data_IF_170635196324
#
_entry.id   IF_170635196324
#
_cell.length_a   1.000
_cell.length_b   1.000
_cell.length_c   1.000
_cell.angle_alpha   90.00
_cell.angle_beta   90.00
_cell.angle_gamma   90.00
#
_symmetry.space_group_name_H-M   'P 1'
#
loop_
_entity.id
_entity.type
_entity.pdbx_description
1 polymer ?
2 non-polymer ?
3 non-polymer ?
4 non-polymer ?
5 water ?
#
# COMPACT_ATOMS: atom_id res chain seq x y z
N UNK A 4 14.64 -29.56 7.63
CA UNK A 4 15.19 -28.73 8.74
C UNK A 4 15.13 -27.23 8.42
N UNK A 5 14.88 -26.40 9.44
CA UNK A 5 14.47 -24.99 9.27
C UNK A 5 15.45 -24.03 8.63
N UNK A 6 14.92 -23.21 7.72
CA UNK A 6 15.70 -22.22 6.98
C UNK A 6 15.64 -20.87 7.64
N UNK A 7 16.59 -20.00 7.33
CA UNK A 7 16.55 -18.67 7.92
C UNK A 7 16.24 -17.53 6.96
N UNK A 8 15.29 -16.69 7.35
CA UNK A 8 14.82 -15.57 6.53
C UNK A 8 15.11 -14.24 7.21
N UNK A 9 15.80 -13.37 6.47
CA UNK A 9 16.01 -12.01 6.95
C UNK A 9 14.81 -11.16 6.56
N UNK A 10 14.15 -10.60 7.57
CA UNK A 10 13.09 -9.64 7.31
C UNK A 10 13.53 -8.23 7.73
N UNK A 11 13.38 -7.31 6.79
CA UNK A 11 13.64 -5.91 7.04
C UNK A 11 12.32 -5.37 7.58
N UNK A 12 12.24 -5.29 8.91
CA UNK A 12 10.99 -4.97 9.63
C UNK A 12 10.78 -3.46 9.69
N UNK A 13 9.65 -3.02 9.14
CA UNK A 13 9.29 -1.60 9.03
C UNK A 13 7.79 -1.52 8.76
N UNK A 14 7.30 -0.33 8.39
CA UNK A 14 5.87 -0.15 8.15
C UNK A 14 5.45 -0.73 6.81
N UNK A 15 4.16 -0.95 6.62
CA UNK A 15 3.62 -1.30 5.31
C UNK A 15 3.42 -2.77 5.04
N UNK A 16 2.73 -3.07 3.93
CA UNK A 16 2.59 -4.42 3.43
C UNK A 16 1.79 -5.32 4.35
N UNK A 17 2.23 -6.58 4.45
CA UNK A 17 1.56 -7.56 5.30
C UNK A 17 1.66 -7.15 6.78
N UNK A 18 0.51 -6.98 7.45
CA UNK A 18 0.55 -6.44 8.81
C UNK A 18 1.24 -7.40 9.81
N UNK A 19 1.94 -6.84 10.81
CA UNK A 19 2.64 -7.68 11.79
C UNK A 19 1.80 -8.80 12.41
N UNK A 20 0.52 -8.53 12.68
CA UNK A 20 -0.36 -9.51 13.35
C UNK A 20 -0.54 -10.81 12.57
N UNK A 21 -0.25 -10.78 11.28
CA UNK A 21 -0.21 -11.99 10.47
C UNK A 21 1.23 -12.41 10.16
N UNK A 22 2.02 -11.47 9.63
CA UNK A 22 3.32 -11.83 9.04
C UNK A 22 4.26 -12.68 9.90
N UNK A 23 4.46 -12.28 11.15
CA UNK A 23 5.46 -12.91 12.00
C UNK A 23 5.09 -14.32 12.42
N UNK A 24 3.83 -14.53 12.80
CA UNK A 24 3.33 -15.87 13.15
C UNK A 24 3.35 -16.80 11.92
N UNK A 25 2.95 -16.27 10.78
CA UNK A 25 2.93 -17.01 9.51
C UNK A 25 4.33 -17.46 9.13
N UNK A 26 5.26 -16.50 9.15
CA UNK A 26 6.66 -16.77 8.82
C UNK A 26 7.31 -17.74 9.80
N UNK A 27 7.13 -17.51 11.10
CA UNK A 27 7.79 -18.32 12.11
C UNK A 27 7.39 -19.80 12.08
N UNK A 28 6.22 -20.10 11.50
CA UNK A 28 5.70 -21.47 11.48
C UNK A 28 6.73 -22.45 10.92
N UNK A 29 7.37 -22.07 9.82
CA UNK A 29 8.33 -22.92 9.14
C UNK A 29 9.74 -22.35 9.03
N UNK A 30 9.89 -21.09 9.43
CA UNK A 30 11.17 -20.38 9.23
C UNK A 30 11.71 -19.73 10.49
N UNK A 31 13.03 -19.71 10.60
CA UNK A 31 13.71 -18.92 11.62
C UNK A 31 13.94 -17.52 11.09
N UNK A 32 13.34 -16.54 11.78
CA UNK A 32 13.39 -15.15 11.35
C UNK A 32 14.45 -14.33 12.09
N UNK A 33 15.26 -13.65 11.29
CA UNK A 33 16.16 -12.61 11.76
C UNK A 33 15.55 -11.29 11.33
N UNK A 34 15.30 -10.40 12.29
CA UNK A 34 14.64 -9.13 12.00
C UNK A 34 15.61 -7.97 12.03
N UNK A 35 15.79 -7.34 10.89
CA UNK A 35 16.58 -6.12 10.81
C UNK A 35 15.67 -4.89 10.81
N UNK A 36 15.90 -4.03 11.80
CA UNK A 36 15.17 -2.80 11.93
C UNK A 36 16.10 -1.62 11.66
N UNK A 37 16.05 -1.08 10.44
CA UNK A 37 16.86 0.08 10.07
C UNK A 37 16.34 1.37 10.69
N UNK A 38 15.05 1.39 11.02
CA UNK A 38 14.39 2.60 11.56
C UNK A 38 13.59 2.25 12.82
N UNK A 39 14.25 2.22 13.99
CA UNK A 39 13.60 1.77 15.24
C UNK A 39 12.38 2.61 15.63
N UNK A 40 12.35 3.87 15.20
CA UNK A 40 11.23 4.77 15.42
C UNK A 40 9.97 4.44 14.59
N UNK A 41 10.09 3.54 13.61
CA UNK A 41 8.96 3.17 12.76
C UNK A 41 8.21 1.96 13.30
N UNK A 42 8.63 1.47 14.46
CA UNK A 42 8.08 0.26 15.04
C UNK A 42 7.11 0.58 16.18
N UNK A 43 5.87 0.13 16.05
CA UNK A 43 4.90 0.34 17.12
C UNK A 43 5.18 -0.64 18.27
N UNK A 44 4.56 -0.39 19.42
CA UNK A 44 4.73 -1.26 20.57
C UNK A 44 4.28 -2.67 20.26
N UNK A 45 3.14 -2.81 19.58
CA UNK A 45 2.61 -4.14 19.25
C UNK A 45 3.44 -4.84 18.16
N UNK A 46 3.93 -4.06 17.19
CA UNK A 46 4.86 -4.59 16.18
C UNK A 46 6.15 -5.08 16.85
N UNK A 47 6.72 -4.26 17.72
CA UNK A 47 7.92 -4.65 18.45
C UNK A 47 7.71 -5.99 19.13
N UNK A 48 6.58 -6.13 19.83
CA UNK A 48 6.31 -7.34 20.61
C UNK A 48 6.22 -8.59 19.75
N UNK A 49 5.64 -8.45 18.54
CA UNK A 49 5.55 -9.58 17.61
C UNK A 49 6.92 -9.92 17.02
N UNK A 50 7.74 -8.90 16.79
CA UNK A 50 9.08 -9.10 16.26
C UNK A 50 9.89 -9.97 17.23
N UNK A 51 9.88 -9.63 18.51
CA UNK A 51 10.72 -10.39 19.42
C UNK A 51 10.15 -11.78 19.69
N UNK A 52 8.83 -11.90 19.67
CA UNK A 52 8.20 -13.19 19.94
C UNK A 52 8.60 -14.24 18.90
N UNK A 53 8.59 -13.84 17.63
CA UNK A 53 8.76 -14.77 16.51
C UNK A 53 10.11 -14.71 15.80
N UNK A 54 11.07 -13.97 16.36
CA UNK A 54 12.38 -13.86 15.74
C UNK A 54 13.40 -14.60 16.56
N UNK A 55 14.31 -15.30 15.89
CA UNK A 55 15.46 -15.91 16.56
C UNK A 55 16.52 -14.85 16.86
N UNK A 56 16.53 -13.78 16.07
CA UNK A 56 17.45 -12.66 16.27
C UNK A 56 16.78 -11.36 15.83
N UNK A 57 17.10 -10.27 16.54
CA UNK A 57 16.61 -8.95 16.21
C UNK A 57 17.80 -7.99 16.20
N UNK A 58 17.95 -7.22 15.12
CA UNK A 58 19.05 -6.27 14.99
C UNK A 58 18.52 -4.88 14.64
N UNK A 59 18.72 -3.93 15.55
CA UNK A 59 18.37 -2.53 15.33
C UNK A 59 19.60 -1.72 14.96
N UNK A 60 19.42 -0.68 14.13
CA UNK A 60 20.47 0.28 13.85
C UNK A 60 20.80 1.01 15.15
N UNK A 61 21.98 0.72 15.69
CA UNK A 61 22.38 1.28 16.98
C UNK A 61 22.62 2.78 16.97
N UNK A 62 22.90 3.32 15.79
CA UNK A 62 23.15 4.76 15.63
C UNK A 62 21.94 5.62 15.99
N UNK A 63 20.74 5.03 15.98
CA UNK A 63 19.56 5.76 16.44
C UNK A 63 19.53 6.02 17.96
N UNK A 64 20.21 5.16 18.73
CA UNK A 64 20.07 5.21 20.18
C UNK A 64 21.12 6.08 20.85
N UNK A 65 20.64 7.17 21.46
CA UNK A 65 21.50 8.22 22.02
C UNK A 65 21.17 8.46 23.50
N UNK A 66 19.91 8.21 23.88
CA UNK A 66 19.46 8.28 25.28
C UNK A 66 18.28 7.35 25.52
N UNK A 67 17.86 7.25 26.78
CA UNK A 67 16.80 6.34 27.20
C UNK A 67 15.47 6.56 26.45
N UNK A 68 15.16 7.81 26.11
CA UNK A 68 13.94 8.17 25.39
C UNK A 68 13.83 7.50 24.03
N UNK A 69 14.97 7.12 23.47
CA UNK A 69 15.01 6.48 22.15
C UNK A 69 14.47 5.05 22.18
N UNK A 70 14.39 4.47 23.38
CA UNK A 70 13.92 3.09 23.55
C UNK A 70 12.41 2.96 23.76
N UNK A 71 11.69 4.06 23.61
CA UNK A 71 10.24 4.07 23.76
C UNK A 71 9.56 3.73 22.41
N UNK A 72 8.52 2.89 22.43
CA UNK A 72 7.74 2.60 21.22
C UNK A 72 6.41 3.32 21.25
N UNK A 73 6.05 4.02 20.16
CA UNK A 73 4.70 4.59 20.06
C UNK A 73 3.61 3.51 19.95
N UNK A 74 2.39 3.84 20.37
CA UNK A 74 1.27 2.91 20.16
C UNK A 74 0.83 2.84 18.70
N UNK A 75 0.82 3.99 18.03
CA UNK A 75 0.34 4.09 16.66
C UNK A 75 1.27 4.90 15.80
N UNK A 76 1.63 4.36 14.64
CA UNK A 76 2.37 5.08 13.63
C UNK A 76 1.76 4.72 12.27
N UNK A 77 1.45 5.73 11.47
CA UNK A 77 1.02 5.44 10.10
C UNK A 77 2.19 5.64 9.13
N UNK A 78 2.85 6.78 9.25
CA UNK A 78 4.01 7.12 8.45
C UNK A 78 5.08 7.63 9.40
N UNK A 79 6.32 7.14 9.23
CA UNK A 79 7.43 7.50 10.11
C UNK A 79 7.92 8.93 9.88
N UNK A 80 7.63 9.81 10.85
CA UNK A 80 7.95 11.24 10.72
C UNK A 80 9.33 11.59 11.28
N UNK A 81 10.35 10.81 10.91
CA UNK A 81 11.72 11.06 11.31
C UNK A 81 12.70 10.64 10.25
N UNK A 82 13.91 11.20 10.34
CA UNK A 82 14.95 11.04 9.33
C UNK A 82 15.77 9.76 9.47
N UNK A 83 16.08 9.16 8.32
CA UNK A 83 17.05 8.10 8.21
C UNK A 83 17.98 8.53 7.07
N UNK A 84 19.22 8.81 7.42
CA UNK A 84 20.15 9.55 6.55
C UNK A 84 21.26 8.74 5.88
N UNK A 85 21.18 7.42 5.95
CA UNK A 85 22.21 6.58 5.33
C UNK A 85 22.03 6.51 3.81
N UNK A 86 23.13 6.64 3.04
CA UNK A 86 23.06 6.48 1.60
C UNK A 86 22.74 5.04 1.22
N UNK A 87 22.12 4.84 0.05
CA UNK A 87 21.67 3.53 -0.41
C UNK A 87 22.74 2.44 -0.25
N UNK A 88 23.95 2.75 -0.69
CA UNK A 88 25.06 1.81 -0.60
C UNK A 88 25.32 1.35 0.86
N UNK A 89 25.27 2.29 1.80
CA UNK A 89 25.47 1.95 3.20
C UNK A 89 24.37 1.03 3.74
N UNK A 90 23.11 1.32 3.40
CA UNK A 90 21.99 0.45 3.76
C UNK A 90 22.17 -0.94 3.16
N UNK A 91 22.54 -1.01 1.89
CA UNK A 91 22.81 -2.28 1.21
C UNK A 91 23.81 -3.11 2.03
N UNK A 92 24.97 -2.51 2.32
CA UNK A 92 26.02 -3.12 3.13
C UNK A 92 25.51 -3.65 4.48
N UNK A 93 24.62 -2.90 5.11
CA UNK A 93 24.02 -3.31 6.38
C UNK A 93 23.19 -4.60 6.22
N UNK A 94 22.39 -4.66 5.16
CA UNK A 94 21.60 -5.86 4.86
C UNK A 94 22.50 -7.05 4.59
N UNK A 95 23.54 -6.85 3.76
CA UNK A 95 24.41 -7.98 3.41
C UNK A 95 25.12 -8.51 4.66
N UNK A 96 25.61 -7.60 5.51
CA UNK A 96 26.32 -8.00 6.72
C UNK A 96 25.43 -8.78 7.68
N UNK A 97 24.22 -8.27 7.94
CA UNK A 97 23.27 -8.97 8.81
C UNK A 97 22.94 -10.37 8.25
N UNK A 98 22.87 -10.47 6.93
CA UNK A 98 22.60 -11.72 6.23
C UNK A 98 23.75 -12.74 6.33
N UNK A 99 24.99 -12.26 6.25
CA UNK A 99 26.16 -13.13 6.37
C UNK A 99 26.34 -13.52 7.82
N UNK A 100 26.27 -12.50 8.69
CA UNK A 100 26.21 -12.63 10.15
C UNK A 100 25.37 -13.82 10.62
N UNK A 101 24.22 -14.02 9.99
CA UNK A 101 23.28 -15.06 10.40
C UNK A 101 23.02 -16.18 9.38
N UNK A 102 23.78 -16.20 8.28
CA UNK A 102 23.61 -17.20 7.22
C UNK A 102 22.21 -17.26 6.63
N UNK A 103 21.69 -16.12 6.21
CA UNK A 103 20.33 -16.00 5.66
C UNK A 103 20.16 -16.77 4.35
N UNK A 104 18.99 -17.40 4.21
CA UNK A 104 18.65 -18.15 3.00
C UNK A 104 17.82 -17.28 2.05
N UNK A 105 17.22 -16.23 2.60
CA UNK A 105 16.31 -15.35 1.87
C UNK A 105 16.19 -14.00 2.56
N UNK A 106 15.74 -13.00 1.81
CA UNK A 106 15.46 -11.67 2.37
C UNK A 106 14.09 -11.20 1.88
N UNK A 107 13.29 -10.69 2.81
CA UNK A 107 11.99 -10.13 2.47
C UNK A 107 11.75 -8.85 3.25
N UNK A 108 10.90 -8.00 2.70
CA UNK A 108 10.42 -6.84 3.44
C UNK A 108 8.97 -6.59 3.08
N UNK A 109 8.24 -6.03 4.02
CA UNK A 109 6.88 -5.60 3.76
C UNK A 109 6.86 -4.13 3.42
N UNK A 110 8.04 -3.50 3.49
CA UNK A 110 8.16 -2.05 3.39
C UNK A 110 8.52 -1.55 2.01
N UNK A 111 7.66 -0.70 1.46
CA UNK A 111 7.89 -0.11 0.13
C UNK A 111 9.25 0.59 0.01
N UNK A 112 9.60 1.39 1.02
CA UNK A 112 10.78 2.26 0.95
C UNK A 112 12.12 1.52 0.82
N UNK A 113 12.23 0.32 1.38
CA UNK A 113 13.51 -0.40 1.33
C UNK A 113 13.61 -1.49 0.27
N UNK A 114 12.65 -1.48 -0.66
CA UNK A 114 12.56 -2.50 -1.70
C UNK A 114 13.79 -2.54 -2.64
N UNK A 115 14.25 -1.37 -3.07
CA UNK A 115 15.36 -1.32 -4.03
C UNK A 115 16.70 -1.75 -3.39
N UNK A 116 17.03 -1.21 -2.20
CA UNK A 116 18.23 -1.69 -1.51
C UNK A 116 18.21 -3.19 -1.24
N UNK A 117 17.05 -3.72 -0.82
CA UNK A 117 16.93 -5.15 -0.56
C UNK A 117 17.29 -5.96 -1.81
N UNK A 118 16.80 -5.51 -2.96
CA UNK A 118 17.12 -6.16 -4.22
C UNK A 118 18.63 -6.19 -4.47
N UNK A 119 19.33 -5.08 -4.24
CA UNK A 119 20.79 -5.03 -4.42
C UNK A 119 21.52 -6.01 -3.51
N UNK A 120 21.11 -6.07 -2.25
CA UNK A 120 21.68 -7.02 -1.29
C UNK A 120 21.48 -8.48 -1.70
N UNK A 121 20.28 -8.80 -2.17
CA UNK A 121 19.91 -10.17 -2.56
C UNK A 121 20.78 -10.73 -3.70
N UNK A 122 21.00 -9.89 -4.71
CA UNK A 122 21.72 -10.33 -5.88
C UNK A 122 23.22 -10.38 -5.59
N UNK A 123 23.65 -9.52 -4.66
CA UNK A 123 25.02 -9.49 -4.18
C UNK A 123 25.31 -10.74 -3.34
N UNK A 124 24.26 -11.37 -2.81
CA UNK A 124 24.40 -12.59 -2.00
C UNK A 124 24.02 -13.89 -2.73
N UNK A 125 23.60 -13.79 -3.99
CA UNK A 125 23.15 -14.97 -4.75
C UNK A 125 21.79 -15.51 -4.29
N UNK A 126 21.02 -14.69 -3.57
CA UNK A 126 19.68 -15.09 -3.10
C UNK A 126 18.56 -14.62 -4.04
N UNK A 127 17.40 -15.25 -3.93
CA UNK A 127 16.25 -14.84 -4.74
C UNK A 127 15.76 -13.46 -4.30
N UNK A 128 15.40 -12.64 -5.28
CA UNK A 128 14.94 -11.28 -5.02
C UNK A 128 14.29 -10.69 -6.26
N UNK A 129 13.85 -9.43 -6.13
CA UNK A 129 13.17 -8.73 -7.21
C UNK A 129 13.98 -8.59 -8.49
N UNK A 130 15.30 -8.59 -8.36
CA UNK A 130 16.21 -8.21 -9.44
C UNK A 130 16.51 -6.73 -9.29
N UNK A 131 17.80 -6.36 -9.38
CA UNK A 131 18.25 -4.99 -9.11
C UNK A 131 17.48 -3.91 -9.86
N UNK A 132 17.45 -4.01 -11.20
CA UNK A 132 16.81 -3.00 -12.03
C UNK A 132 15.30 -3.05 -11.98
N UNK A 133 14.78 -4.27 -11.98
CA UNK A 133 13.34 -4.51 -11.86
C UNK A 133 12.77 -3.85 -10.59
N UNK A 134 13.49 -3.97 -9.48
CA UNK A 134 13.06 -3.32 -8.22
C UNK A 134 13.07 -1.80 -8.29
N UNK A 135 14.06 -1.24 -8.95
CA UNK A 135 14.09 0.21 -9.21
C UNK A 135 12.90 0.61 -10.09
N UNK A 136 12.58 -0.24 -11.06
CA UNK A 136 11.44 -0.02 -11.92
C UNK A 136 10.12 0.01 -11.15
N UNK A 137 10.07 -0.80 -10.08
CA UNK A 137 8.88 -0.91 -9.25
C UNK A 137 8.88 0.11 -8.10
N UNK A 138 9.81 1.07 -8.18
CA UNK A 138 9.99 2.06 -7.13
C UNK A 138 10.14 3.50 -7.65
N UNK A 139 10.63 3.65 -8.87
CA UNK A 139 10.72 4.97 -9.50
C UNK A 139 9.61 5.04 -10.57
N UNK A 140 8.60 5.85 -10.29
CA UNK A 140 7.39 5.89 -11.12
C UNK A 140 7.61 6.31 -12.58
N UNK A 141 8.65 7.11 -12.82
CA UNK A 141 9.10 7.44 -14.18
C UNK A 141 9.58 6.19 -14.93
N UNK A 142 10.44 5.43 -14.26
CA UNK A 142 10.94 4.15 -14.77
C UNK A 142 9.79 3.17 -14.91
N UNK A 143 8.90 3.15 -13.93
CA UNK A 143 7.74 2.27 -13.92
C UNK A 143 6.84 2.50 -15.13
N UNK A 144 6.42 3.75 -15.33
CA UNK A 144 5.53 4.11 -16.44
C UNK A 144 6.14 3.78 -17.80
N UNK A 145 7.45 4.01 -17.92
CA UNK A 145 8.23 3.66 -19.11
C UNK A 145 8.18 2.18 -19.44
N UNK A 146 8.46 1.34 -18.45
CA UNK A 146 8.38 -0.11 -18.61
C UNK A 146 6.98 -0.55 -19.01
N UNK A 147 5.95 0.06 -18.40
CA UNK A 147 4.54 -0.19 -18.73
C UNK A 147 4.23 0.10 -20.21
N UNK A 148 4.65 1.28 -20.67
CA UNK A 148 4.48 1.68 -22.07
C UNK A 148 5.14 0.72 -23.06
N UNK A 149 6.35 0.25 -22.73
CA UNK A 149 7.09 -0.67 -23.58
C UNK A 149 6.47 -2.07 -23.55
N UNK A 150 5.81 -2.39 -22.44
CA UNK A 150 5.08 -3.65 -22.34
C UNK A 150 3.75 -3.49 -23.08
N UNK A 151 3.01 -4.57 -23.22
CA UNK A 151 1.82 -4.50 -24.08
C UNK A 151 0.60 -3.77 -23.52
N UNK A 152 0.72 -3.11 -22.37
CA UNK A 152 -0.44 -2.47 -21.71
C UNK A 152 -0.70 -1.04 -22.19
N UNK A 153 -1.95 -0.58 -21.97
CA UNK A 153 -2.40 0.77 -22.27
C UNK A 153 -1.30 1.79 -21.98
N UNK A 154 -0.86 2.50 -23.02
CA UNK A 154 0.21 3.46 -22.88
C UNK A 154 -0.34 4.87 -22.73
N UNK A 155 0.34 5.68 -21.92
CA UNK A 155 0.00 7.09 -21.73
C UNK A 155 1.24 7.98 -21.85
N UNK A 156 1.03 9.21 -22.31
CA UNK A 156 2.08 10.22 -22.32
C UNK A 156 2.52 10.50 -20.88
N UNK A 157 3.83 10.62 -20.68
CA UNK A 157 4.41 10.96 -19.38
C UNK A 157 5.74 11.67 -19.54
N UNK A 158 6.10 12.45 -18.53
CA UNK A 158 7.37 13.17 -18.56
C UNK A 158 7.93 13.36 -17.16
N UNK A 159 9.25 13.39 -17.08
CA UNK A 159 9.97 13.66 -15.85
C UNK A 159 9.81 15.14 -15.50
N UNK A 160 9.56 15.44 -14.22
CA UNK A 160 9.46 16.82 -13.76
C UNK A 160 10.31 17.05 -12.50
N UNK A 161 11.20 18.05 -12.57
CA UNK A 161 12.04 18.46 -11.45
C UNK A 161 11.79 19.94 -11.14
N UNK A 162 11.93 20.79 -12.16
CA UNK A 162 11.79 22.24 -12.04
C UNK A 162 10.43 22.69 -12.54
N UNK A 163 10.05 23.92 -12.21
CA UNK A 163 8.81 24.53 -12.73
C UNK A 163 8.77 24.49 -14.26
N UNK A 164 9.92 24.76 -14.88
CA UNK A 164 10.04 24.75 -16.33
C UNK A 164 9.69 23.37 -16.92
N UNK A 165 10.15 22.30 -16.25
CA UNK A 165 9.80 20.93 -16.64
C UNK A 165 8.30 20.68 -16.57
N UNK A 166 7.66 21.24 -15.54
CA UNK A 166 6.22 21.12 -15.33
C UNK A 166 5.43 21.85 -16.42
N UNK A 167 5.89 23.05 -16.79
CA UNK A 167 5.24 23.86 -17.83
C UNK A 167 5.27 23.22 -19.21
N UNK A 168 6.40 22.55 -19.50
CA UNK A 168 6.55 21.78 -20.73
C UNK A 168 5.65 20.55 -20.71
N UNK A 169 5.61 19.88 -19.57
CA UNK A 169 4.77 18.70 -19.38
C UNK A 169 3.29 19.06 -19.50
N UNK A 170 2.92 20.24 -19.03
CA UNK A 170 1.55 20.73 -19.17
C UNK A 170 1.25 21.12 -20.63
N UNK A 171 2.28 21.47 -21.40
CA UNK A 171 2.10 21.78 -22.82
C UNK A 171 1.92 20.48 -23.65
N UNK A 172 2.79 19.51 -23.42
CA UNK A 172 2.81 18.24 -24.17
C UNK A 172 1.55 17.43 -23.85
N UNK A 173 1.48 16.91 -22.62
CA UNK A 173 0.27 16.31 -22.06
C UNK A 173 -0.66 17.46 -21.72
N UNK A 174 -1.97 17.25 -21.84
CA UNK A 174 -2.91 18.32 -21.53
C UNK A 174 -3.63 18.15 -20.20
N UNK A 175 -4.55 19.08 -19.95
CA UNK A 175 -5.58 18.92 -18.92
C UNK A 175 -6.54 17.80 -19.36
N UNK A 176 -6.94 16.92 -18.43
CA UNK A 176 -6.51 16.77 -17.04
C UNK A 176 -5.25 15.92 -16.90
N UNK A 177 -4.40 16.23 -15.93
CA UNK A 177 -3.17 15.46 -15.76
C UNK A 177 -2.86 15.13 -14.31
N UNK A 178 -2.23 13.97 -14.10
CA UNK A 178 -1.78 13.52 -12.80
C UNK A 178 -0.33 13.93 -12.56
N UNK A 179 -0.10 14.64 -11.46
CA UNK A 179 1.24 14.99 -11.03
C UNK A 179 1.47 14.36 -9.67
N UNK A 180 2.53 13.57 -9.58
CA UNK A 180 2.80 12.83 -8.36
C UNK A 180 4.30 12.62 -8.10
N UNK A 181 4.69 12.54 -6.81
CA UNK A 181 6.06 12.18 -6.50
C UNK A 181 6.33 10.78 -7.03
N UNK A 182 7.56 10.53 -7.45
CA UNK A 182 7.88 9.29 -8.16
C UNK A 182 8.28 8.15 -7.23
N UNK A 183 8.40 8.44 -5.94
CA UNK A 183 9.15 7.57 -5.01
C UNK A 183 8.50 7.33 -3.65
N UNK A 184 7.29 7.82 -3.44
CA UNK A 184 6.59 7.60 -2.18
C UNK A 184 5.49 6.54 -2.29
N UNK A 185 4.49 6.66 -1.44
CA UNK A 185 3.38 5.73 -1.38
C UNK A 185 2.24 6.48 -0.71
N UNK A 186 1.19 5.74 -0.37
CA UNK A 186 0.06 6.25 0.39
C UNK A 186 -0.59 7.49 -0.22
N UNK A 187 -0.44 7.66 -1.54
CA UNK A 187 -1.03 8.80 -2.27
C UNK A 187 -0.47 10.16 -1.88
N UNK A 188 0.66 10.15 -1.18
CA UNK A 188 1.31 11.39 -0.74
C UNK A 188 1.67 12.22 -1.98
N UNK A 189 1.24 13.48 -1.96
CA UNK A 189 1.58 14.44 -3.02
C UNK A 189 0.89 14.24 -4.37
N UNK A 190 0.08 13.18 -4.48
CA UNK A 190 -0.56 12.85 -5.75
C UNK A 190 -1.65 13.88 -6.04
N UNK A 191 -1.54 14.55 -7.18
CA UNK A 191 -2.35 15.71 -7.48
C UNK A 191 -2.95 15.65 -8.88
N UNK A 192 -4.25 15.98 -8.96
CA UNK A 192 -4.94 16.17 -10.24
C UNK A 192 -5.05 17.65 -10.61
N UNK A 193 -4.37 18.07 -11.68
CA UNK A 193 -4.51 19.44 -12.18
C UNK A 193 -5.53 19.44 -13.31
N UNK A 194 -6.61 20.20 -13.12
CA UNK A 194 -7.73 20.23 -14.08
C UNK A 194 -7.87 21.55 -14.85
N UNK A 195 -7.23 22.61 -14.36
CA UNK A 195 -7.21 23.86 -15.11
C UNK A 195 -5.84 24.53 -15.17
N UNK A 196 -5.52 25.11 -16.32
CA UNK A 196 -4.20 25.67 -16.61
C UNK A 196 -3.96 27.03 -15.93
N UNK A 197 -5.03 27.64 -15.44
CA UNK A 197 -4.97 29.00 -14.90
C UNK A 197 -4.46 29.08 -13.46
N UNK A 198 -4.45 27.94 -12.76
CA UNK A 198 -3.91 27.85 -11.39
C UNK A 198 -2.93 26.69 -11.25
N UNK A 199 -2.49 26.14 -12.40
CA UNK A 199 -1.64 24.96 -12.43
C UNK A 199 -0.25 25.16 -11.81
N UNK A 200 0.33 26.34 -12.06
CA UNK A 200 1.65 26.73 -11.52
C UNK A 200 1.63 26.74 -10.01
N UNK A 201 0.64 27.45 -9.46
CA UNK A 201 0.44 27.56 -8.02
C UNK A 201 0.36 26.19 -7.34
N UNK A 202 -0.36 25.25 -7.98
CA UNK A 202 -0.51 23.89 -7.46
C UNK A 202 0.83 23.14 -7.45
N UNK A 203 1.63 23.33 -8.49
CA UNK A 203 2.94 22.69 -8.56
C UNK A 203 3.88 23.24 -7.48
N UNK A 204 3.89 24.56 -7.29
CA UNK A 204 4.70 25.19 -6.24
C UNK A 204 4.29 24.69 -4.87
N UNK A 205 2.98 24.51 -4.69
CA UNK A 205 2.44 24.02 -3.43
C UNK A 205 2.93 22.61 -3.13
N UNK A 206 2.80 21.71 -4.11
CA UNK A 206 3.17 20.31 -3.91
C UNK A 206 4.68 20.11 -3.85
N UNK A 207 5.42 20.93 -4.59
CA UNK A 207 6.89 20.92 -4.54
C UNK A 207 7.41 21.29 -3.16
N UNK A 208 6.85 22.36 -2.57
CA UNK A 208 7.16 22.77 -1.20
C UNK A 208 6.75 21.71 -0.20
N UNK A 209 5.59 21.11 -0.44
CA UNK A 209 5.04 20.07 0.43
C UNK A 209 5.93 18.82 0.46
N UNK A 210 6.48 18.47 -0.69
CA UNK A 210 7.31 17.26 -0.83
C UNK A 210 8.58 17.34 0.00
N UNK A 211 9.18 18.53 0.05
CA UNK A 211 10.40 18.79 0.79
C UNK A 211 10.22 18.47 2.27
N UNK A 212 8.98 18.44 2.73
CA UNK A 212 8.67 18.24 4.14
C UNK A 212 8.32 16.78 4.50
N UNK A 213 8.31 15.88 3.52
CA UNK A 213 8.05 14.46 3.79
C UNK A 213 9.31 13.72 4.23
N UNK A 214 9.25 13.10 5.41
CA UNK A 214 10.33 12.25 5.91
C UNK A 214 10.44 10.98 5.09
N UNK A 215 11.65 10.74 4.58
CA UNK A 215 11.93 9.63 3.69
C UNK A 215 13.41 9.26 3.82
N UNK A 216 13.73 7.96 3.84
CA UNK A 216 15.15 7.58 3.92
C UNK A 216 15.93 8.06 2.69
N UNK A 217 17.14 8.54 2.92
CA UNK A 217 18.04 8.97 1.84
C UNK A 217 18.38 7.82 0.89
N UNK A 218 18.07 6.59 1.31
CA UNK A 218 18.31 5.40 0.52
C UNK A 218 17.37 5.29 -0.70
N UNK A 219 16.25 6.00 -0.64
CA UNK A 219 15.34 6.04 -1.76
C UNK A 219 15.86 7.04 -2.77
N UNK A 220 16.32 6.54 -3.91
CA UNK A 220 16.82 7.39 -4.98
C UNK A 220 15.86 7.39 -6.16
N UNK A 221 16.00 8.39 -7.02
CA UNK A 221 15.05 8.63 -8.11
C UNK A 221 15.66 9.49 -9.22
N UNK A 222 15.22 9.26 -10.44
CA UNK A 222 15.70 10.03 -11.59
C UNK A 222 15.23 11.49 -11.48
N UNK A 223 13.94 11.65 -11.20
CA UNK A 223 13.31 12.96 -11.03
C UNK A 223 12.26 12.87 -9.92
N UNK A 224 12.05 13.97 -9.17
CA UNK A 224 11.11 13.92 -8.04
C UNK A 224 9.64 13.76 -8.45
N UNK A 225 9.25 14.31 -9.59
CA UNK A 225 7.87 14.21 -10.06
C UNK A 225 7.71 13.52 -11.40
N UNK A 226 6.56 12.91 -11.59
CA UNK A 226 6.12 12.48 -12.90
C UNK A 226 4.81 13.23 -13.19
N UNK A 227 4.70 13.75 -14.41
CA UNK A 227 3.45 14.27 -14.93
C UNK A 227 2.98 13.27 -15.96
N UNK A 228 1.67 13.04 -15.99
CA UNK A 228 1.12 11.85 -16.60
C UNK A 228 -0.34 12.12 -16.95
N UNK A 229 -0.82 11.51 -18.03
CA UNK A 229 -2.26 11.53 -18.36
C UNK A 229 -3.11 10.96 -17.23
N UNK A 230 -4.26 11.59 -17.01
CA UNK A 230 -5.24 11.03 -16.09
C UNK A 230 -5.99 9.87 -16.76
N UNK A 231 -5.96 8.72 -16.08
CA UNK A 231 -6.65 7.53 -16.54
C UNK A 231 -8.14 7.59 -16.18
N UNK A 232 -8.98 7.84 -17.17
CA UNK A 232 -10.42 7.96 -16.97
C UNK A 232 -11.07 6.58 -16.77
N UNK A 233 -11.83 6.46 -15.68
CA UNK A 233 -12.61 5.26 -15.44
C UNK A 233 -13.97 5.28 -16.12
N UNK A 234 -14.49 4.09 -16.40
CA UNK A 234 -15.89 3.91 -16.82
C UNK A 234 -16.55 2.80 -15.99
N UNK A 235 -16.91 3.10 -14.75
CA UNK A 235 -17.60 2.17 -13.87
C UNK A 235 -18.58 1.24 -14.61
N UNK A 236 -19.51 1.84 -15.35
CA UNK A 236 -20.59 1.13 -16.04
C UNK A 236 -20.16 0.09 -17.06
N UNK A 237 -18.93 0.21 -17.58
CA UNK A 237 -18.40 -0.81 -18.49
C UNK A 237 -17.96 -2.11 -17.78
N UNK A 238 -17.77 -2.03 -16.47
CA UNK A 238 -17.21 -3.12 -15.68
C UNK A 238 -18.22 -3.74 -14.69
N UNK A 239 -18.69 -2.94 -13.73
CA UNK A 239 -19.56 -3.45 -12.66
C UNK A 239 -21.04 -3.42 -13.00
N UNK A 240 -21.74 -4.45 -12.56
CA UNK A 240 -23.17 -4.57 -12.80
C UNK A 240 -24.04 -3.93 -11.70
N UNK A 241 -23.47 -3.73 -10.50
CA UNK A 241 -24.17 -3.05 -9.42
C UNK A 241 -23.34 -1.90 -8.84
N UNK A 242 -24.01 -0.97 -8.16
CA UNK A 242 -23.31 0.12 -7.49
C UNK A 242 -22.60 -0.38 -6.22
N UNK A 243 -21.73 0.44 -5.65
CA UNK A 243 -21.07 0.15 -4.38
C UNK A 243 -19.56 0.09 -4.41
N UNK A 244 -18.99 -0.08 -5.61
CA UNK A 244 -17.55 -0.21 -5.75
C UNK A 244 -16.95 1.10 -6.31
N UNK A 245 -15.82 0.99 -7.01
CA UNK A 245 -15.23 2.17 -7.62
C UNK A 245 -14.61 1.86 -8.97
N UNK A 246 -13.98 2.89 -9.52
CA UNK A 246 -13.27 2.96 -10.79
C UNK A 246 -12.01 2.11 -10.92
N UNK A 247 -11.56 1.51 -9.83
CA UNK A 247 -10.25 0.87 -9.83
C UNK A 247 -10.27 -0.36 -8.98
N UNK A 248 -9.21 -1.15 -9.10
CA UNK A 248 -9.01 -2.34 -8.29
C UNK A 248 -7.53 -2.49 -7.99
N UNK A 249 -7.21 -3.29 -7.00
CA UNK A 249 -5.86 -3.84 -6.91
C UNK A 249 -5.92 -5.33 -7.18
N UNK A 250 -4.79 -5.87 -7.60
CA UNK A 250 -4.63 -7.31 -7.74
C UNK A 250 -3.35 -7.73 -7.01
N UNK A 251 -3.46 -8.79 -6.22
CA UNK A 251 -2.34 -9.31 -5.45
C UNK A 251 -1.83 -10.58 -6.11
N UNK A 252 -0.51 -10.65 -6.29
CA UNK A 252 0.12 -11.83 -6.88
C UNK A 252 1.52 -12.12 -6.35
N UNK A 253 2.17 -13.12 -6.95
CA UNK A 253 3.54 -13.47 -6.63
C UNK A 253 4.29 -13.57 -7.94
N UNK A 254 5.52 -13.04 -7.96
CA UNK A 254 6.47 -13.32 -9.02
C UNK A 254 7.38 -14.47 -8.58
N UNK A 255 7.59 -15.44 -9.45
CA UNK A 255 8.42 -16.59 -9.13
C UNK A 255 9.25 -16.92 -10.35
N UNK A 256 10.57 -16.91 -10.17
CA UNK A 256 11.55 -17.00 -11.26
C UNK A 256 11.05 -16.33 -12.54
N UNK A 257 10.64 -15.07 -12.41
CA UNK A 257 10.20 -14.25 -13.54
C UNK A 257 8.77 -14.40 -14.06
N UNK A 258 7.98 -15.31 -13.49
CA UNK A 258 6.61 -15.55 -13.96
C UNK A 258 5.56 -15.01 -12.97
N UNK A 259 4.51 -14.39 -13.52
CA UNK A 259 3.47 -13.79 -12.70
C UNK A 259 2.40 -14.81 -12.32
N UNK A 260 2.14 -14.95 -11.02
CA UNK A 260 1.06 -15.81 -10.55
C UNK A 260 0.03 -14.99 -9.78
N UNK A 261 -1.11 -14.69 -10.44
CA UNK A 261 -2.15 -13.89 -9.80
C UNK A 261 -2.81 -14.68 -8.68
N UNK A 262 -3.25 -13.97 -7.64
CA UNK A 262 -3.86 -14.63 -6.49
C UNK A 262 -5.30 -14.15 -6.28
N UNK A 263 -5.48 -12.85 -6.06
CA UNK A 263 -6.79 -12.29 -5.77
C UNK A 263 -6.93 -10.83 -6.21
N UNK A 264 -8.10 -10.49 -6.72
CA UNK A 264 -8.45 -9.11 -7.03
C UNK A 264 -9.25 -8.54 -5.85
N UNK A 265 -9.00 -7.27 -5.54
CA UNK A 265 -9.81 -6.53 -4.57
C UNK A 265 -10.66 -5.46 -5.21
N UNK A 266 -11.97 -5.54 -4.97
CA UNK A 266 -12.86 -4.43 -5.23
C UNK A 266 -12.59 -3.31 -4.20
N UNK A 267 -13.08 -2.12 -4.49
CA UNK A 267 -12.81 -0.94 -3.67
C UNK A 267 -14.08 -0.15 -3.53
N UNK A 268 -14.20 0.59 -2.42
CA UNK A 268 -15.23 1.63 -2.31
C UNK A 268 -14.61 2.97 -2.74
N UNK A 269 -15.45 3.93 -3.19
CA UNK A 269 -14.87 5.22 -3.67
C UNK A 269 -13.90 5.84 -2.67
N UNK A 270 -12.74 6.27 -3.18
CA UNK A 270 -11.75 6.96 -2.34
C UNK A 270 -12.20 8.41 -2.01
N UNK A 271 -11.54 9.03 -1.04
CA UNK A 271 -11.74 10.45 -0.73
C UNK A 271 -10.56 11.18 -1.36
N UNK A 272 -10.79 11.81 -2.51
CA UNK A 272 -9.70 12.32 -3.32
C UNK A 272 -8.93 11.10 -3.78
N UNK A 273 -7.70 10.97 -3.31
CA UNK A 273 -6.92 9.76 -3.60
C UNK A 273 -6.64 8.90 -2.35
N UNK A 274 -7.28 9.26 -1.25
CA UNK A 274 -7.20 8.48 -0.02
C UNK A 274 -8.17 7.31 -0.07
N UNK A 275 -7.66 6.10 0.16
CA UNK A 275 -8.46 4.87 0.05
C UNK A 275 -9.32 4.64 1.28
N UNK A 276 -10.46 3.98 1.06
CA UNK A 276 -11.47 3.81 2.10
C UNK A 276 -11.74 2.36 2.48
N UNK A 277 -11.89 1.49 1.49
CA UNK A 277 -12.20 0.07 1.76
C UNK A 277 -11.64 -0.85 0.68
N UNK A 278 -11.36 -2.09 1.08
CA UNK A 278 -10.98 -3.17 0.17
C UNK A 278 -11.87 -4.38 0.43
N UNK A 279 -12.40 -4.99 -0.64
CA UNK A 279 -13.27 -6.15 -0.49
C UNK A 279 -12.64 -7.38 -1.10
N UNK A 280 -12.43 -8.40 -0.26
CA UNK A 280 -11.89 -9.68 -0.69
C UNK A 280 -13.04 -10.68 -0.87
N UNK A 281 -13.15 -11.28 -2.08
CA UNK A 281 -12.44 -10.94 -3.30
C UNK A 281 -13.36 -10.15 -4.23
N UNK A 282 -12.91 -9.91 -5.46
CA UNK A 282 -13.70 -9.14 -6.41
C UNK A 282 -14.93 -9.91 -6.88
N UNK A 283 -16.00 -9.16 -7.12
CA UNK A 283 -17.27 -9.68 -7.64
C UNK A 283 -17.29 -9.69 -9.19
N UNK A 284 -16.22 -9.21 -9.81
CA UNK A 284 -16.21 -9.08 -11.26
C UNK A 284 -16.36 -10.43 -11.95
N UNK A 285 -16.99 -10.42 -13.12
CA UNK A 285 -17.18 -11.62 -13.92
C UNK A 285 -15.84 -12.17 -14.40
N UNK A 286 -15.89 -13.39 -14.92
CA UNK A 286 -14.69 -14.13 -15.30
C UNK A 286 -13.97 -13.42 -16.46
N UNK A 287 -14.71 -12.75 -17.33
CA UNK A 287 -14.12 -12.04 -18.46
C UNK A 287 -13.39 -10.77 -18.04
N UNK A 288 -13.98 -10.03 -17.12
CA UNK A 288 -13.34 -8.87 -16.54
C UNK A 288 -12.05 -9.27 -15.81
N UNK A 289 -12.13 -10.30 -14.98
CA UNK A 289 -10.98 -10.80 -14.24
C UNK A 289 -9.83 -11.17 -15.17
N UNK A 290 -10.15 -11.84 -16.29
CA UNK A 290 -9.15 -12.27 -17.26
C UNK A 290 -8.39 -11.10 -17.87
N UNK A 291 -9.10 -9.99 -18.08
CA UNK A 291 -8.50 -8.78 -18.64
C UNK A 291 -7.52 -8.15 -17.64
N UNK A 292 -7.97 -8.09 -16.39
CA UNK A 292 -7.14 -7.57 -15.31
C UNK A 292 -5.86 -8.40 -15.14
N UNK A 293 -6.02 -9.73 -15.10
CA UNK A 293 -4.91 -10.67 -14.94
C UNK A 293 -3.89 -10.51 -16.06
N UNK A 294 -4.39 -10.34 -17.29
CA UNK A 294 -3.54 -10.14 -18.47
C UNK A 294 -2.71 -8.86 -18.36
N UNK A 295 -3.36 -7.77 -17.96
CA UNK A 295 -2.69 -6.49 -17.75
C UNK A 295 -1.59 -6.61 -16.69
N UNK A 296 -1.94 -7.18 -15.54
CA UNK A 296 -0.99 -7.34 -14.43
C UNK A 296 0.17 -8.25 -14.80
N UNK A 297 -0.11 -9.28 -15.61
CA UNK A 297 0.93 -10.19 -16.08
C UNK A 297 1.94 -9.45 -16.95
N UNK A 298 1.43 -8.72 -17.95
CA UNK A 298 2.27 -7.96 -18.88
C UNK A 298 3.05 -6.85 -18.17
N UNK A 299 2.40 -6.20 -17.21
CA UNK A 299 3.02 -5.10 -16.49
C UNK A 299 4.17 -5.57 -15.58
N UNK A 300 3.89 -6.53 -14.70
CA UNK A 300 4.89 -7.05 -13.73
C UNK A 300 6.02 -7.84 -14.35
N UNK A 301 5.74 -8.56 -15.43
CA UNK A 301 6.77 -9.18 -16.25
C UNK A 301 7.47 -8.10 -17.06
N UNK A 302 6.71 -7.05 -17.43
CA UNK A 302 7.27 -5.90 -18.12
C UNK A 302 8.28 -5.12 -17.30
N UNK A 303 8.08 -5.13 -15.99
CA UNK A 303 9.04 -4.56 -15.04
C UNK A 303 10.30 -5.43 -14.96
N UNK A 304 10.14 -6.72 -15.20
CA UNK A 304 11.26 -7.67 -15.19
C UNK A 304 11.45 -8.30 -13.83
N UNK A 305 10.45 -8.13 -12.96
CA UNK A 305 10.50 -8.67 -11.59
C UNK A 305 10.70 -10.18 -11.57
N UNK A 306 11.57 -10.63 -10.68
CA UNK A 306 11.99 -12.03 -10.66
C UNK A 306 11.25 -12.80 -9.53
N UNK A 307 11.45 -12.39 -8.27
CA UNK A 307 10.89 -13.11 -7.11
C UNK A 307 10.48 -12.15 -6.00
N UNK A 308 9.17 -12.05 -5.76
CA UNK A 308 8.62 -11.10 -4.81
C UNK A 308 7.11 -11.25 -4.77
N UNK A 309 6.49 -10.61 -3.77
CA UNK A 309 5.05 -10.41 -3.74
C UNK A 309 4.71 -9.21 -4.62
N UNK A 310 3.46 -9.11 -5.00
CA UNK A 310 3.05 -8.13 -6.00
C UNK A 310 1.76 -7.41 -5.60
N UNK A 311 1.74 -6.09 -5.73
CA UNK A 311 0.54 -5.30 -5.44
C UNK A 311 0.34 -4.29 -6.56
N UNK A 312 -0.70 -4.52 -7.37
CA UNK A 312 -0.84 -3.85 -8.66
C UNK A 312 -2.18 -3.15 -8.70
N UNK A 313 -2.16 -1.85 -8.97
CA UNK A 313 -3.40 -1.08 -8.98
C UNK A 313 -3.78 -0.76 -10.41
N UNK A 314 -5.05 -0.98 -10.74
CA UNK A 314 -5.51 -0.85 -12.11
C UNK A 314 -6.79 -0.02 -12.20
N UNK A 315 -6.79 0.96 -13.10
CA UNK A 315 -7.96 1.78 -13.38
C UNK A 315 -8.84 1.06 -14.40
N UNK A 316 -10.13 0.99 -14.09
CA UNK A 316 -11.11 0.33 -14.94
C UNK A 316 -11.66 1.32 -15.95
N UNK A 317 -11.15 1.23 -17.18
CA UNK A 317 -11.41 2.23 -18.20
C UNK A 317 -12.46 1.81 -19.22
N UNK A 318 -12.80 2.75 -20.10
CA UNK A 318 -13.71 2.60 -21.22
C UNK A 318 -13.41 1.34 -22.05
N UNK A 319 -14.46 0.67 -22.53
CA UNK A 319 -14.33 -0.55 -23.35
C UNK A 319 -13.62 -1.71 -22.66
N UNK A 320 -13.69 -1.74 -21.33
CA UNK A 320 -13.01 -2.74 -20.52
C UNK A 320 -11.50 -2.82 -20.74
N UNK A 321 -10.86 -1.65 -20.83
CA UNK A 321 -9.43 -1.57 -20.93
C UNK A 321 -8.83 -1.34 -19.57
N UNK A 322 -7.91 -2.22 -19.16
CA UNK A 322 -7.19 -2.07 -17.92
C UNK A 322 -6.12 -1.00 -18.06
N UNK A 323 -6.15 0.00 -17.17
CA UNK A 323 -5.14 1.04 -17.16
C UNK A 323 -4.29 0.85 -15.92
N UNK A 324 -2.97 0.80 -16.10
CA UNK A 324 -2.08 0.57 -14.99
C UNK A 324 -1.78 1.84 -14.23
N UNK A 325 -2.11 1.84 -12.94
CA UNK A 325 -1.77 2.97 -12.08
C UNK A 325 -0.32 2.87 -11.64
N UNK A 326 0.03 1.76 -11.00
CA UNK A 326 1.27 1.58 -10.25
C UNK A 326 1.34 0.09 -9.92
N UNK A 327 2.53 -0.41 -9.70
CA UNK A 327 2.70 -1.76 -9.14
C UNK A 327 3.82 -1.78 -8.13
N UNK A 328 3.68 -2.60 -7.08
CA UNK A 328 4.71 -2.75 -6.04
C UNK A 328 5.30 -4.15 -6.00
N UNK A 329 6.59 -4.25 -5.72
CA UNK A 329 7.26 -5.55 -5.58
C UNK A 329 7.15 -6.09 -4.14
N UNK A 330 6.00 -5.87 -3.52
CA UNK A 330 5.77 -6.21 -2.12
C UNK A 330 4.24 -6.37 -1.88
N UNK A 331 3.87 -6.89 -0.71
CA UNK A 331 2.48 -7.12 -0.36
C UNK A 331 1.67 -5.83 -0.19
N UNK A 332 0.37 -5.93 -0.48
CA UNK A 332 -0.58 -4.87 -0.20
C UNK A 332 -0.64 -4.53 1.30
N UNK A 333 -0.87 -3.26 1.61
CA UNK A 333 -1.06 -2.81 3.00
C UNK A 333 -2.44 -3.12 3.54
N UNK A 334 -2.77 -2.52 4.68
CA UNK A 334 -4.01 -2.78 5.42
C UNK A 334 -4.13 -4.28 5.71
N UNK A 335 -5.35 -4.81 5.74
CA UNK A 335 -5.58 -6.23 6.01
C UNK A 335 -5.85 -7.08 4.77
N UNK A 336 -5.45 -6.63 3.59
CA UNK A 336 -5.76 -7.38 2.38
C UNK A 336 -5.17 -8.80 2.38
N UNK A 337 -3.90 -8.91 2.75
CA UNK A 337 -3.27 -10.24 2.76
C UNK A 337 -3.90 -11.18 3.81
N UNK A 338 -4.10 -10.69 5.04
CA UNK A 338 -4.83 -11.55 5.99
C UNK A 338 -6.24 -11.90 5.51
N UNK A 339 -6.89 -10.98 4.83
CA UNK A 339 -8.26 -11.24 4.36
C UNK A 339 -8.33 -12.25 3.23
N UNK A 340 -7.28 -12.33 2.43
CA UNK A 340 -7.15 -13.43 1.46
C UNK A 340 -7.08 -14.76 2.20
N UNK A 341 -6.38 -14.78 3.33
CA UNK A 341 -6.28 -16.00 4.15
C UNK A 341 -7.62 -16.39 4.83
N UNK A 342 -8.37 -15.40 5.30
CA UNK A 342 -9.67 -15.67 5.92
C UNK A 342 -10.65 -16.23 4.90
N UNK A 343 -10.65 -15.65 3.70
CA UNK A 343 -11.60 -16.05 2.66
C UNK A 343 -11.24 -17.40 2.05
N UNK A 344 -10.01 -17.53 1.58
CA UNK A 344 -9.61 -18.70 0.78
C UNK A 344 -8.77 -19.73 1.53
N UNK A 345 -8.33 -19.39 2.75
CA UNK A 345 -7.43 -20.25 3.52
C UNK A 345 -5.98 -20.27 3.02
N UNK A 346 -5.64 -19.41 2.06
CA UNK A 346 -4.27 -19.35 1.56
C UNK A 346 -3.42 -18.29 2.28
N UNK A 347 -2.26 -18.70 2.79
CA UNK A 347 -1.35 -17.79 3.50
C UNK A 347 -0.26 -17.31 2.53
N UNK A 348 -0.41 -16.09 2.01
CA UNK A 348 0.51 -15.58 0.99
C UNK A 348 1.89 -15.27 1.53
N UNK A 349 1.95 -14.90 2.81
CA UNK A 349 3.22 -14.68 3.47
C UNK A 349 4.09 -15.95 3.45
N UNK A 350 3.50 -17.09 3.83
CA UNK A 350 4.22 -18.36 3.80
C UNK A 350 4.58 -18.72 2.36
N UNK A 351 3.66 -18.45 1.43
CA UNK A 351 3.86 -18.75 0.02
C UNK A 351 5.05 -17.99 -0.55
N UNK A 352 5.16 -16.71 -0.22
CA UNK A 352 6.29 -15.89 -0.67
C UNK A 352 7.61 -16.45 -0.19
N UNK A 353 7.69 -16.77 1.10
CA UNK A 353 8.95 -17.24 1.66
C UNK A 353 9.33 -18.58 1.05
N UNK A 354 8.30 -19.38 0.76
CA UNK A 354 8.48 -20.67 0.11
C UNK A 354 9.07 -20.48 -1.28
N UNK A 355 8.58 -19.46 -2.00
CA UNK A 355 9.12 -19.10 -3.31
C UNK A 355 10.55 -18.57 -3.21
N UNK A 356 10.83 -17.78 -2.18
CA UNK A 356 12.17 -17.19 -2.02
C UNK A 356 13.20 -18.24 -1.63
N UNK A 357 12.74 -19.33 -1.00
CA UNK A 357 13.62 -20.43 -0.65
C UNK A 357 13.68 -21.57 -1.68
N UNK A 358 12.60 -21.79 -2.44
CA UNK A 358 12.50 -22.96 -3.33
C UNK A 358 12.09 -22.68 -4.79
N UNK A 359 11.92 -21.41 -5.15
CA UNK A 359 11.51 -21.06 -6.52
C UNK A 359 10.10 -21.52 -6.88
N UNK A 360 9.97 -22.17 -8.03
CA UNK A 360 8.64 -22.61 -8.51
C UNK A 360 8.17 -23.93 -7.88
N UNK A 361 9.02 -24.52 -7.04
CA UNK A 361 8.64 -25.67 -6.22
C UNK A 361 7.60 -25.35 -5.13
N UNK A 362 7.26 -24.07 -4.98
CA UNK A 362 6.26 -23.66 -3.99
C UNK A 362 4.86 -24.01 -4.47
N UNK A 363 3.92 -24.09 -3.53
CA UNK A 363 2.55 -24.43 -3.85
C UNK A 363 1.80 -23.21 -4.44
N UNK A 364 2.25 -22.81 -5.63
CA UNK A 364 1.67 -21.67 -6.35
C UNK A 364 0.38 -22.06 -7.04
N UNK A 365 -0.70 -21.26 -6.85
CA UNK A 365 -1.95 -21.51 -7.56
C UNK A 365 -1.82 -21.14 -9.03
N UNK A 366 -2.52 -21.84 -9.90
CA UNK A 366 -2.56 -21.41 -11.27
C UNK A 366 -3.88 -20.72 -11.50
N UNK A 367 -3.82 -19.39 -11.63
CA UNK A 367 -5.02 -18.58 -11.77
C UNK A 367 -5.51 -18.12 -10.42
N UNK A 368 -6.33 -17.08 -10.45
CA UNK A 368 -7.04 -16.56 -9.29
C UNK A 368 -7.80 -17.62 -8.51
N UNK A 369 -7.68 -17.56 -7.19
CA UNK A 369 -8.48 -18.36 -6.29
C UNK A 369 -9.95 -18.08 -6.56
N UNK A 370 -10.77 -19.11 -6.47
CA UNK A 370 -12.19 -18.93 -6.64
C UNK A 370 -12.97 -19.65 -5.54
N UNK A 371 -14.30 -19.64 -5.67
CA UNK A 371 -15.20 -20.25 -4.69
C UNK A 371 -15.04 -19.71 -3.28
N UNK A 372 -15.02 -18.39 -3.17
CA UNK A 372 -15.20 -17.66 -1.91
C UNK A 372 -16.48 -18.17 -1.26
N UNK A 373 -16.39 -18.52 0.03
CA UNK A 373 -17.61 -18.83 0.77
C UNK A 373 -18.39 -17.56 1.19
N UNK A 374 -17.75 -16.39 1.04
CA UNK A 374 -18.30 -15.10 1.49
C UNK A 374 -17.32 -13.98 1.15
N UNK A 375 -17.66 -12.74 1.53
CA UNK A 375 -16.83 -11.56 1.28
C UNK A 375 -16.40 -10.89 2.58
N UNK A 376 -15.14 -10.45 2.61
CA UNK A 376 -14.59 -9.71 3.77
C UNK A 376 -14.17 -8.30 3.33
N UNK A 377 -14.63 -7.29 4.08
CA UNK A 377 -14.29 -5.89 3.79
C UNK A 377 -13.39 -5.29 4.86
N UNK A 378 -12.31 -4.65 4.40
CA UNK A 378 -11.39 -3.92 5.25
C UNK A 378 -11.66 -2.42 5.06
N UNK A 379 -12.13 -1.76 6.11
CA UNK A 379 -12.68 -0.39 5.96
C UNK A 379 -12.09 0.60 6.96
N UNK A 380 -11.80 1.80 6.48
CA UNK A 380 -11.37 2.88 7.37
C UNK A 380 -12.33 4.06 7.34
N UNK A 381 -12.40 4.77 8.45
CA UNK A 381 -13.17 6.01 8.56
C UNK A 381 -12.21 7.15 8.82
N UNK A 382 -12.56 8.30 8.27
CA UNK A 382 -11.70 9.47 8.31
C UNK A 382 -12.46 10.71 8.80
N UNK A 383 -11.72 11.72 9.29
CA UNK A 383 -12.36 12.97 9.70
C UNK A 383 -13.29 13.53 8.62
N UNK A 384 -12.89 13.35 7.37
CA UNK A 384 -13.68 13.80 6.23
C UNK A 384 -15.08 13.18 6.15
N UNK A 385 -15.21 11.92 6.57
CA UNK A 385 -16.53 11.29 6.64
C UNK A 385 -17.44 12.13 7.55
N UNK A 386 -16.89 12.61 8.66
CA UNK A 386 -17.64 13.38 9.64
C UNK A 386 -17.83 14.87 9.28
N UNK A 387 -17.06 15.34 8.30
CA UNK A 387 -17.32 16.64 7.68
C UNK A 387 -18.42 16.49 6.67
N UNK A 388 -18.38 15.39 5.90
CA UNK A 388 -19.38 15.10 4.87
C UNK A 388 -20.77 14.95 5.48
N UNK A 389 -20.86 14.29 6.64
CA UNK A 389 -22.15 14.07 7.28
C UNK A 389 -22.58 15.15 8.27
N UNK A 390 -21.84 16.26 8.31
CA UNK A 390 -22.22 17.45 9.09
C UNK A 390 -21.86 17.48 10.57
N UNK A 391 -21.17 16.46 11.05
CA UNK A 391 -20.79 16.38 12.47
C UNK A 391 -19.60 17.27 12.86
N UNK A 392 -18.66 17.47 11.93
CA UNK A 392 -17.50 18.35 12.15
C UNK A 392 -17.56 19.48 11.14
N UNK A 393 -17.55 20.74 11.60
CA UNK A 393 -17.62 21.83 10.61
C UNK A 393 -16.32 21.95 9.82
N UNK A 394 -16.38 22.57 8.65
CA UNK A 394 -15.24 22.63 7.73
C UNK A 394 -13.97 23.21 8.37
N UNK A 395 -14.11 24.29 9.13
CA UNK A 395 -12.93 24.94 9.71
C UNK A 395 -12.53 24.45 11.11
N UNK A 396 -12.98 23.24 11.47
CA UNK A 396 -12.63 22.64 12.76
C UNK A 396 -11.14 22.37 12.93
N UNK A 397 -10.65 22.56 14.16
CA UNK A 397 -9.25 22.30 14.48
C UNK A 397 -9.13 21.29 15.61
N UNK A 398 -7.96 20.65 15.68
CA UNK A 398 -7.55 19.78 16.78
C UNK A 398 -8.65 18.93 17.42
N UNK A 399 -9.16 17.98 16.65
CA UNK A 399 -10.23 17.08 17.10
C UNK A 399 -9.75 16.21 18.25
N UNK A 400 -10.55 16.08 19.29
CA UNK A 400 -10.25 15.14 20.36
C UNK A 400 -11.36 14.10 20.44
N UNK A 401 -11.03 12.87 20.09
CA UNK A 401 -12.02 11.81 19.93
C UNK A 401 -12.22 11.01 21.20
N UNK A 402 -13.48 10.93 21.65
CA UNK A 402 -13.84 10.06 22.77
C UNK A 402 -14.25 8.67 22.28
N UNK A 403 -15.18 8.63 21.30
CA UNK A 403 -15.74 7.38 20.82
C UNK A 403 -16.32 7.53 19.42
N UNK A 404 -16.37 6.42 18.68
CA UNK A 404 -17.18 6.31 17.48
C UNK A 404 -18.07 5.08 17.61
N UNK A 405 -19.36 5.27 17.37
CA UNK A 405 -20.36 4.22 17.54
C UNK A 405 -21.17 4.02 16.27
N UNK A 406 -21.50 2.77 15.98
CA UNK A 406 -22.28 2.45 14.78
C UNK A 406 -23.72 2.18 15.19
N UNK A 407 -24.66 3.04 14.72
CA UNK A 407 -26.06 2.84 15.07
C UNK A 407 -26.57 1.52 14.52
N UNK A 408 -27.51 0.92 15.24
CA UNK A 408 -28.20 -0.27 14.79
C UNK A 408 -28.93 0.00 13.47
N UNK A 409 -29.11 -1.05 12.68
CA UNK A 409 -30.01 -0.99 11.53
C UNK A 409 -29.40 -0.57 10.21
N UNK A 410 -28.06 -0.53 10.14
CA UNK A 410 -27.38 -0.07 8.94
C UNK A 410 -26.92 -1.18 7.99
N UNK A 411 -27.04 -2.42 8.43
CA UNK A 411 -26.50 -3.53 7.68
C UNK A 411 -27.51 -4.11 6.72
N UNK A 412 -27.07 -4.41 5.49
CA UNK A 412 -27.94 -5.03 4.49
C UNK A 412 -27.79 -6.54 4.50
N UNK A 413 -28.91 -7.23 4.28
CA UNK A 413 -28.92 -8.69 4.21
C UNK A 413 -28.26 -9.31 5.43
N UNK A 414 -27.32 -10.21 5.20
CA UNK A 414 -26.72 -10.97 6.27
C UNK A 414 -25.37 -10.42 6.70
N UNK A 415 -25.01 -9.26 6.17
CA UNK A 415 -23.75 -8.61 6.52
C UNK A 415 -23.61 -8.43 8.03
N UNK A 416 -22.44 -8.73 8.55
CA UNK A 416 -22.17 -8.52 9.95
C UNK A 416 -20.88 -7.71 10.14
N UNK A 417 -20.78 -7.07 11.30
CA UNK A 417 -19.54 -6.41 11.71
C UNK A 417 -18.73 -7.44 12.47
N UNK A 418 -17.59 -7.86 11.95
CA UNK A 418 -16.80 -8.82 12.71
C UNK A 418 -15.94 -8.12 13.78
N UNK A 419 -15.39 -6.96 13.44
CA UNK A 419 -14.66 -6.16 14.41
C UNK A 419 -14.79 -4.68 14.10
N UNK A 420 -14.73 -3.85 15.13
CA UNK A 420 -14.76 -2.40 14.97
C UNK A 420 -13.81 -1.80 15.97
N UNK A 421 -12.97 -0.88 15.50
CA UNK A 421 -11.92 -0.33 16.34
C UNK A 421 -11.74 1.17 16.09
N UNK A 422 -12.15 1.98 17.06
CA UNK A 422 -11.99 3.44 16.95
C UNK A 422 -10.67 3.88 17.60
N UNK A 423 -10.16 5.03 17.20
CA UNK A 423 -9.02 5.65 17.88
C UNK A 423 -9.28 5.73 19.39
N UNK A 424 -8.23 5.56 20.18
CA UNK A 424 -8.35 5.46 21.64
C UNK A 424 -8.99 6.70 22.24
N UNK A 425 -9.89 6.51 23.24
CA UNK A 425 -10.43 7.70 23.93
C UNK A 425 -9.33 8.71 24.27
N UNK A 426 -9.51 9.94 23.80
CA UNK A 426 -8.60 11.02 24.14
C UNK A 426 -7.56 11.31 23.07
N UNK A 427 -7.56 10.55 21.98
CA UNK A 427 -6.57 10.86 20.95
C UNK A 427 -6.89 12.12 20.15
N UNK A 428 -5.84 12.89 19.92
CA UNK A 428 -5.91 14.20 19.33
C UNK A 428 -5.56 14.08 17.86
N UNK A 429 -6.47 14.44 16.97
CA UNK A 429 -6.17 14.35 15.56
C UNK A 429 -6.00 15.73 14.94
N UNK A 430 -4.89 15.88 14.23
CA UNK A 430 -4.50 17.11 13.59
C UNK A 430 -5.19 17.16 12.23
N UNK A 431 -6.18 18.04 12.09
CA UNK A 431 -6.99 18.09 10.87
C UNK A 431 -6.24 18.80 9.74
N UNK A 432 -5.02 19.23 10.04
CA UNK A 432 -4.07 19.83 9.10
C UNK A 432 -3.42 18.75 8.23
N UNK A 433 -3.34 17.53 8.76
CA UNK A 433 -2.60 16.45 8.12
C UNK A 433 -3.28 15.94 6.87
N UNK A 434 -2.49 15.30 6.01
CA UNK A 434 -2.98 14.66 4.81
C UNK A 434 -3.94 13.54 5.23
N UNK A 435 -5.12 13.54 4.63
CA UNK A 435 -6.22 12.66 5.01
C UNK A 435 -5.80 11.19 5.18
N UNK A 436 -4.99 10.68 4.25
CA UNK A 436 -4.54 9.28 4.31
C UNK A 436 -3.77 8.91 5.58
N UNK A 437 -3.23 9.91 6.29
CA UNK A 437 -2.50 9.71 7.54
C UNK A 437 -3.46 9.67 8.74
N UNK A 438 -4.72 10.05 8.52
CA UNK A 438 -5.64 10.37 9.62
C UNK A 438 -6.81 9.43 9.86
N UNK A 439 -6.66 8.16 9.54
CA UNK A 439 -7.70 7.20 9.86
C UNK A 439 -8.07 7.30 11.33
N UNK A 440 -9.36 7.31 11.61
CA UNK A 440 -9.82 7.41 12.99
C UNK A 440 -10.62 6.21 13.46
N UNK A 441 -10.95 5.30 12.53
CA UNK A 441 -11.53 4.00 12.88
C UNK A 441 -11.24 2.96 11.81
N UNK A 442 -11.22 1.71 12.24
CA UNK A 442 -11.07 0.61 11.32
C UNK A 442 -12.15 -0.43 11.65
N UNK A 443 -12.80 -0.98 10.62
CA UNK A 443 -13.77 -2.07 10.85
C UNK A 443 -13.72 -3.15 9.77
N UNK A 444 -14.19 -4.35 10.14
CA UNK A 444 -14.27 -5.46 9.22
C UNK A 444 -15.72 -5.95 9.06
N UNK A 445 -16.13 -6.08 7.81
CA UNK A 445 -17.43 -6.63 7.45
C UNK A 445 -17.29 -7.99 6.79
N UNK A 446 -18.29 -8.85 7.02
CA UNK A 446 -18.38 -10.15 6.39
C UNK A 446 -19.81 -10.38 5.91
N UNK A 447 -19.96 -10.96 4.73
CA UNK A 447 -21.29 -11.26 4.19
C UNK A 447 -21.23 -12.17 2.99
N UNK A 448 -22.36 -12.82 2.69
CA UNK A 448 -22.53 -13.73 1.55
C UNK A 448 -22.69 -12.97 0.24
N UNK A 449 -23.03 -11.68 0.36
CA UNK A 449 -23.48 -10.90 -0.76
C UNK A 449 -22.66 -9.61 -0.83
N UNK A 450 -21.79 -9.55 -1.83
CA UNK A 450 -20.86 -8.45 -1.99
C UNK A 450 -21.53 -7.07 -2.04
N UNK A 451 -22.58 -6.95 -2.84
CA UNK A 451 -23.32 -5.71 -3.00
C UNK A 451 -23.85 -5.22 -1.65
N UNK A 452 -24.39 -6.15 -0.85
CA UNK A 452 -24.88 -5.88 0.49
C UNK A 452 -23.75 -5.42 1.40
N UNK A 453 -22.56 -5.99 1.19
CA UNK A 453 -21.40 -5.59 1.99
C UNK A 453 -21.05 -4.14 1.65
N UNK A 454 -20.91 -3.84 0.36
CA UNK A 454 -20.55 -2.51 -0.08
C UNK A 454 -21.59 -1.46 0.31
N UNK A 455 -22.86 -1.86 0.31
CA UNK A 455 -23.91 -0.95 0.67
C UNK A 455 -23.88 -0.71 2.18
N UNK A 456 -23.53 -1.73 2.96
CA UNK A 456 -23.35 -1.56 4.40
C UNK A 456 -22.23 -0.56 4.71
N UNK A 457 -21.12 -0.66 3.96
CA UNK A 457 -20.03 0.29 4.09
C UNK A 457 -20.52 1.73 3.91
N UNK A 458 -21.17 2.00 2.78
CA UNK A 458 -21.68 3.36 2.52
C UNK A 458 -22.57 3.87 3.65
N UNK A 459 -23.44 3.00 4.17
CA UNK A 459 -24.33 3.33 5.29
C UNK A 459 -23.54 3.69 6.56
N UNK A 460 -22.56 2.87 6.91
CA UNK A 460 -21.72 3.13 8.07
C UNK A 460 -20.95 4.43 7.92
N UNK A 461 -20.38 4.68 6.73
CA UNK A 461 -19.67 5.93 6.45
C UNK A 461 -20.57 7.15 6.60
N UNK A 462 -21.84 7.00 6.24
CA UNK A 462 -22.82 8.06 6.31
C UNK A 462 -23.30 8.32 7.74
N UNK A 463 -23.55 7.25 8.49
CA UNK A 463 -24.37 7.33 9.70
C UNK A 463 -23.64 7.08 11.02
N UNK A 464 -22.37 6.71 10.95
CA UNK A 464 -21.54 6.54 12.14
C UNK A 464 -21.61 7.81 13.00
N UNK A 465 -21.72 7.63 14.31
CA UNK A 465 -21.84 8.74 15.26
C UNK A 465 -20.52 8.98 15.99
N UNK A 466 -20.02 10.20 15.87
CA UNK A 466 -18.79 10.61 16.53
C UNK A 466 -19.09 11.28 17.87
N UNK A 467 -18.42 10.83 18.92
CA UNK A 467 -18.41 11.53 20.20
C UNK A 467 -17.03 12.15 20.40
N UNK A 468 -16.97 13.47 20.31
CA UNK A 468 -15.69 14.17 20.30
C UNK A 468 -15.86 15.66 20.53
N UNK A 469 -14.72 16.33 20.67
CA UNK A 469 -14.65 17.76 20.82
C UNK A 469 -13.67 18.32 19.80
N UNK A 470 -13.94 19.53 19.32
CA UNK A 470 -13.04 20.23 18.40
C UNK A 470 -12.89 21.70 18.77
N UNK A 471 -11.88 22.33 18.17
CA UNK A 471 -11.57 23.74 18.40
C UNK A 471 -12.05 24.58 17.21
N UNK A 472 -12.56 25.78 17.50
CA UNK A 472 -12.85 26.77 16.47
C UNK A 472 -12.23 28.09 16.88
N UNK A 473 -11.84 28.95 15.91
CA UNK A 473 -11.43 30.30 16.25
C UNK A 473 -12.64 31.21 16.41
N UNK A 474 -12.55 32.20 17.29
CA UNK A 474 -13.62 33.17 17.44
C UNK A 474 -13.76 33.92 16.12
#
# INVERSE_FOLDING_TARGET
>A
GAMERKTVLVIADLGGCPPHMFYKSAAEKYNLVSFIPRPFAITASHAALIEKYSVAVIKDKDYFKSLADFEHPDSIYWAHEDHNKPEEEVVEQIVKVAEMFGADAITTNNELFIAPMAKACERLGLRGAGVQAAENARDKNKMRDAFNKAGVKSIKNKRVTTLEDFRAALEEIGTPLILKPTYLASSIGVTLITDTETAEDEFNRVNDYLKSINVPKAVTFEAPFIAEEFLQGEYGDWYQTEGYSDYISIEGIMADGEYFPIAIHDKTPQIGFTETSHITPSILDEEAKKKIVEAAKKANEGLGLQNCATHTEIKLMKNREPGLIESAARFAGWNMIPNIKKVFGLDMAQLLLDVLCFGKDADLPDGLLDQEPYYVADCHLYPQHFKQNGQIPETAEDLVIEAIDIPDGLLKGDTEIVSFSAAAPGTSVDLTLFEAFNSIAAFELKGSNSQDVAESIRQIQQHAKLTAKYVLPV
#
